data_IF_428643403335
#
_entry.id   IF_428643403335
#
_cell.length_a   1.000
_cell.length_b   1.000
_cell.length_c   1.000
_cell.angle_alpha   90.00
_cell.angle_beta   90.00
_cell.angle_gamma   90.00
#
_symmetry.space_group_name_H-M   'P 1'
#
loop_
_entity.id
_entity.type
_entity.pdbx_description
1 polymer ?
#
# COMPACT_ATOMS: atom_id res chain seq x y z
N UNK A 1 -16.93 11.88 11.00
CA UNK A 1 -15.60 12.77 10.84
C UNK A 1 -15.92 13.36 9.19
N UNK A 2 -15.55 14.13 8.63
CA UNK A 2 -15.61 14.69 7.49
C UNK A 2 -14.25 14.50 7.04
N UNK A 3 -13.85 14.61 5.78
CA UNK A 3 -12.18 15.02 5.21
C UNK A 3 -12.09 16.39 5.22
N UNK A 4 -12.70 17.39 5.27
CA UNK A 4 -12.34 18.75 5.86
C UNK A 4 -12.14 19.15 7.17
N UNK A 5 -12.86 18.41 8.45
CA UNK A 5 -12.68 18.44 9.59
C UNK A 5 -11.26 17.45 9.64
N UNK A 6 -11.10 16.35 9.37
CA UNK A 6 -9.92 15.92 9.59
C UNK A 6 -9.14 16.77 9.06
N UNK A 7 -9.05 17.74 7.79
CA UNK A 7 -7.64 18.34 7.44
C UNK A 7 -7.57 19.42 8.58
N UNK A 8 -8.51 19.91 9.04
CA UNK A 8 -8.22 21.02 9.92
C UNK A 8 -7.58 20.77 11.30
N UNK A 9 -8.05 19.29 11.98
CA UNK A 9 -7.64 19.02 13.08
C UNK A 9 -5.91 18.67 13.04
N UNK A 10 -5.95 17.75 11.84
CA UNK A 10 -4.12 17.40 11.32
C UNK A 10 -3.47 18.69 11.37
N UNK A 11 -3.75 19.62 10.33
CA UNK A 11 -3.52 20.73 9.77
C UNK A 11 -2.17 20.30 8.98
N UNK A 12 -3.22 19.86 7.95
CA UNK A 12 -2.57 19.39 6.75
C UNK A 12 -3.58 19.64 5.54
N UNK A 13 -3.66 20.21 4.00
CA UNK A 13 -4.13 19.96 3.27
C UNK A 13 -5.01 19.32 2.83
N UNK A 14 -6.45 19.39 2.30
CA UNK A 14 -7.88 18.56 2.01
C UNK A 14 -7.28 17.39 1.04
N UNK A 15 -5.95 17.98 -0.03
CA UNK A 15 -5.93 17.64 -1.17
C UNK A 15 -4.67 16.23 -0.61
N UNK A 16 -3.89 16.43 0.73
CA UNK A 16 -3.24 15.47 1.50
C UNK A 16 -4.38 14.18 2.31
N UNK A 17 -5.22 14.50 2.38
CA UNK A 17 -6.56 13.72 3.49
C UNK A 17 -6.71 13.08 2.18
N UNK A 18 -6.95 13.47 1.11
CA UNK A 18 -7.57 12.45 0.11
C UNK A 18 -5.98 12.09 -0.96
N UNK A 19 -5.46 12.30 -0.50
CA UNK A 19 -4.17 11.37 -0.93
C UNK A 19 -4.42 10.37 0.14
N UNK A 20 -4.40 10.19 1.31
CA UNK A 20 -4.41 9.21 2.03
C UNK A 20 -5.26 8.11 1.67
N UNK A 21 -7.05 8.61 1.66
CA UNK A 21 -7.88 7.86 1.17
C UNK A 21 -7.91 7.16 -0.07
N UNK A 22 -6.80 7.99 -0.74
CA UNK A 22 -7.11 7.47 -2.36
C UNK A 22 -5.93 6.33 -2.62
N UNK A 23 -4.88 6.37 -1.71
CA UNK A 23 -3.63 5.77 -1.30
C UNK A 23 -2.43 6.33 -2.39
N UNK A 24 -2.77 7.44 -2.88
CA UNK A 24 -1.82 8.20 -3.71
C UNK A 24 -0.49 8.86 -2.90
N UNK A 25 -1.38 8.85 -1.62
CA UNK A 25 0.13 9.25 -0.67
C UNK A 25 -0.23 8.31 0.68
N UNK A 26 0.67 7.04 0.99
CA UNK A 26 0.67 6.36 1.59
C UNK A 26 0.89 6.52 3.11
N UNK A 27 0.13 6.23 3.99
CA UNK A 27 0.46 6.08 5.21
C UNK A 27 1.36 5.93 6.08
N UNK A 28 2.27 4.69 4.95
CA UNK A 28 3.02 4.05 5.66
C UNK A 28 4.47 5.24 5.36
N UNK A 29 4.34 6.71 4.67
CA UNK A 29 4.99 7.90 4.34
C UNK A 29 5.47 8.77 5.09
N UNK A 30 4.15 8.64 6.51
CA UNK A 30 4.07 9.59 7.62
C UNK A 30 4.64 9.52 8.60
N UNK A 31 6.07 9.92 8.79
CA UNK A 31 6.32 10.69 10.19
C UNK A 31 6.00 9.92 11.16
N UNK A 32 6.18 9.23 11.99
CA UNK A 32 5.42 8.14 12.99
C UNK A 32 4.70 9.04 13.98
N UNK A 33 5.28 10.77 14.55
CA UNK A 33 4.80 11.25 15.98
C UNK A 33 3.44 11.77 14.69
N UNK A 34 3.42 12.12 13.46
CA UNK A 34 2.00 12.63 12.40
C UNK A 34 1.07 11.63 12.62
N UNK A 35 1.74 10.12 12.01
CA UNK A 35 0.74 8.85 12.59
C UNK A 35 0.30 8.75 13.87
N UNK A 36 0.77 8.56 14.75
CA UNK A 36 0.59 8.71 16.09
C UNK A 36 -0.71 9.96 16.46
N UNK A 37 -0.51 11.04 16.01
CA UNK A 37 -1.82 11.97 16.11
C UNK A 37 -2.82 11.63 15.16
N UNK A 38 -2.59 11.18 14.47
CA UNK A 38 -3.82 10.68 13.83
C UNK A 38 -4.37 9.52 14.34
N UNK A 39 -3.37 8.99 14.55
CA UNK A 39 -4.26 7.65 15.34
C UNK A 39 -5.40 7.87 16.53
N UNK A 40 -4.90 8.75 17.30
CA UNK A 40 -5.58 9.68 18.43
C UNK A 40 -6.72 10.46 17.90
N UNK A 41 -6.45 11.23 16.66
CA UNK A 41 -8.00 11.91 16.28
C UNK A 41 -8.62 11.13 15.83
N UNK A 42 -8.63 9.89 15.19
CA UNK A 42 -9.34 8.33 14.76
C UNK A 42 -9.90 8.20 16.44
N UNK A 43 -9.40 7.69 17.46
CA UNK A 43 -9.39 7.15 18.53
C UNK A 43 -11.11 8.13 18.80
N UNK A 44 -10.42 9.36 19.13
CA UNK A 44 -11.61 10.23 19.47
C UNK A 44 -12.98 10.19 18.69
N UNK A 45 -12.72 10.37 17.29
CA UNK A 45 -14.13 10.03 16.05
C UNK A 45 -14.48 9.02 15.93
N UNK A 46 -14.11 7.94 16.45
CA UNK A 46 -14.61 6.56 15.89
C UNK A 46 -15.32 5.94 16.96
N UNK A 47 -16.49 5.36 16.68
CA UNK A 47 -17.64 4.68 17.55
C UNK A 47 -16.60 2.92 18.17
N UNK A 48 -15.98 2.95 17.12
CA UNK A 48 -15.62 1.46 17.59
C UNK A 48 -14.00 1.19 17.81
N UNK A 49 -13.15 1.48 18.72
CA UNK A 49 -11.88 1.28 19.11
C UNK A 49 -11.57 -0.50 18.32
N UNK A 50 -12.05 -1.33 18.13
CA UNK A 50 -11.52 -2.21 17.54
C UNK A 50 -11.66 -1.85 15.46
N UNK A 51 -11.86 -1.21 14.51
CA UNK A 51 -11.81 -0.46 13.77
C UNK A 51 -9.81 0.02 13.71
N UNK A 52 -9.76 0.52 14.59
CA UNK A 52 -8.06 1.24 14.82
C UNK A 52 -7.39 0.16 14.82
N UNK A 53 -7.78 -1.28 15.52
CA UNK A 53 -6.93 -1.72 15.61
C UNK A 53 -6.21 -2.57 14.03
N UNK A 54 -6.92 -2.55 13.22
CA UNK A 54 -6.66 -2.87 11.86
C UNK A 54 -5.80 -1.66 10.99
N UNK A 55 -5.49 -0.69 11.41
CA UNK A 55 -4.75 0.67 10.74
C UNK A 55 -3.32 0.13 10.65
N UNK A 56 -2.78 -0.42 11.70
CA UNK A 56 -1.41 -0.78 12.07
C UNK A 56 -0.81 -1.93 10.78
N UNK A 57 -2.13 -2.86 11.35
CA UNK A 57 -1.57 -4.08 10.14
C UNK A 57 -1.95 -3.55 8.98
N UNK A 58 -3.33 -2.89 8.27
CA UNK A 58 -2.91 -2.38 7.44
C UNK A 58 -2.13 -1.33 6.52
N UNK A 59 -1.33 -0.79 7.74
CA UNK A 59 0.00 -0.05 6.84
C UNK A 59 0.98 -1.29 6.70
N UNK A 60 1.38 -2.60 7.65
CA UNK A 60 2.09 -3.33 7.15
C UNK A 60 1.98 -4.31 5.64
N UNK A 61 0.77 -4.19 5.78
CA UNK A 61 -0.22 -5.02 3.96
C UNK A 61 0.33 -3.63 3.41
N UNK A 62 0.35 -2.68 3.03
CA UNK A 62 0.41 -1.69 2.22
C UNK A 62 2.22 -1.89 2.29
N UNK A 63 2.96 -1.95 2.75
CA UNK A 63 4.41 -2.04 2.68
C UNK A 63 4.95 -3.09 1.88
N UNK A 64 3.97 -4.21 2.70
CA UNK A 64 4.36 -5.66 1.89
C UNK A 64 3.88 -5.94 -0.13
N UNK A 65 2.50 -5.25 -0.13
CA UNK A 65 2.20 -5.26 -1.48
C UNK A 65 2.97 -4.22 -2.24
N UNK A 66 3.66 -2.95 -1.70
CA UNK A 66 4.32 -2.15 -2.50
C UNK A 66 5.43 -3.11 -2.63
N UNK A 67 5.82 -4.24 -2.43
CA UNK A 67 7.05 -4.75 -2.82
C UNK A 67 6.81 -6.32 -3.40
N UNK A 68 5.59 -6.36 -4.13
CA UNK A 68 5.33 -7.43 -4.86
C UNK A 68 6.35 -7.44 -6.17
N UNK A 69 6.84 -6.57 -6.80
CA UNK A 69 8.23 -6.30 -7.41
C UNK A 69 9.62 -6.94 -7.55
N UNK A 70 9.72 -6.95 -5.94
CA UNK A 70 10.85 -7.38 -5.60
C UNK A 70 11.02 -8.15 -5.88
N UNK A 71 12.05 -9.07 -6.74
CA UNK A 71 12.51 -9.98 -7.52
C UNK A 71 13.61 -11.25 -6.77
N UNK A 72 14.37 -11.03 -5.72
CA UNK A 72 14.48 -11.25 -5.03
C UNK A 72 13.78 -12.05 -3.54
N UNK A 73 13.68 -13.52 -3.33
CA UNK A 73 12.67 -13.68 -2.19
C UNK A 73 13.11 -13.58 -1.06
N UNK A 74 14.33 -13.70 -0.73
CA UNK A 74 15.04 -13.55 0.69
C UNK A 74 15.08 -11.91 1.08
N UNK A 75 14.88 -10.93 -0.12
CA UNK A 75 14.57 -9.55 0.66
C UNK A 75 13.30 -9.14 0.76
N UNK A 76 12.20 -10.24 -0.19
CA UNK A 76 10.55 -9.72 0.19
C UNK A 76 10.31 -9.97 1.70
N UNK A 77 9.51 -8.49 2.06
CA UNK A 77 9.25 -8.13 3.41
C UNK A 77 8.15 -9.49 3.75
N UNK A 78 7.44 -10.47 2.98
CA UNK A 78 7.02 -11.42 3.79
C UNK A 78 7.71 -12.47 4.21
N UNK A 79 9.42 -12.76 3.73
CA UNK A 79 10.20 -13.68 4.17
C UNK A 79 10.69 -13.10 5.32
N UNK A 80 10.47 -11.89 5.82
CA UNK A 80 10.70 -11.61 7.70
C UNK A 80 9.74 -11.04 8.59
N UNK A 81 8.71 -11.68 8.06
CA UNK A 81 7.33 -10.86 8.54
C UNK A 81 6.43 -12.51 8.63
N UNK A 82 6.23 -12.97 10.44
CA UNK A 82 5.44 -14.15 9.95
C UNK A 82 3.65 -13.28 10.11
N UNK A 83 3.17 -13.90 8.69
CA UNK A 83 1.49 -13.15 8.95
C UNK A 83 0.56 -13.94 10.14
N UNK A 84 0.19 -12.37 10.66
CA UNK A 84 -1.00 -13.50 11.51
C UNK A 84 -2.52 -13.05 10.76
N UNK A 85 -3.64 -13.61 11.54
CA UNK A 85 -4.60 -13.45 10.81
C UNK A 85 -5.52 -12.15 10.01
N UNK A 86 -5.52 -11.22 11.09
CA UNK A 86 -5.98 -10.13 10.41
C UNK A 86 -4.68 -9.61 8.79
N UNK A 87 -3.32 -9.97 9.21
CA UNK A 87 -2.56 -9.39 8.00
C UNK A 87 -3.10 -9.89 6.81
N UNK A 88 -3.21 -11.28 7.04
CA UNK A 88 -3.70 -12.45 5.97
C UNK A 88 -4.82 -11.65 5.57
N UNK A 89 -5.78 -11.87 6.38
CA UNK A 89 -7.28 -11.03 6.13
C UNK A 89 -6.92 -10.08 5.12
N UNK A 90 -6.11 -8.82 5.70
CA UNK A 90 -6.13 -7.85 4.55
C UNK A 90 -5.28 -7.68 3.35
N UNK A 91 -4.39 -8.86 3.34
CA UNK A 91 -3.22 -9.12 2.17
C UNK A 91 -4.78 -9.80 1.31
N UNK A 92 -5.38 -10.62 1.26
CA UNK A 92 -6.34 -11.44 1.21
C UNK A 92 -7.20 -10.10 0.49
N UNK A 93 -7.46 -9.44 0.94
CA UNK A 93 -9.10 -8.52 0.86
C UNK A 93 -9.25 -7.86 -0.77
N UNK A 94 -7.96 -7.62 -1.17
CA UNK A 94 -8.05 -7.18 -2.91
C UNK A 94 -8.35 -7.83 -3.80
N UNK A 95 -7.82 -9.12 -3.36
CA UNK A 95 -8.17 -10.27 -4.45
C UNK A 95 -9.68 -10.93 -4.25
N UNK A 96 -10.05 -11.05 -2.83
CA UNK A 96 -11.30 -11.64 -2.69
C UNK A 96 -12.46 -10.89 -2.52
N UNK A 97 -12.41 -9.30 -2.66
CA UNK A 97 -13.44 -8.23 -2.17
C UNK A 97 -13.76 -8.40 -0.94
N UNK A 98 -13.52 -9.69 0.04
CA UNK A 98 -14.05 -10.09 1.18
C UNK A 98 -13.52 -9.11 2.32
N UNK A 99 -13.95 -7.89 3.12
CA UNK A 99 -12.98 -7.31 4.50
C UNK A 99 -12.53 -8.45 5.31
N UNK A 100 -11.73 -7.77 5.91
CA UNK A 100 -11.76 -8.53 7.10
C UNK A 100 -12.91 -8.84 8.16
N UNK A 101 -12.65 -9.51 9.35
CA UNK A 101 -13.67 -9.32 10.12
C UNK A 101 -13.80 -8.33 10.82
N UNK A 102 -12.85 -7.78 11.45
CA UNK A 102 -12.38 -6.51 12.14
C UNK A 102 -13.42 -5.67 11.39
N UNK A 103 -13.96 -5.62 10.19
CA UNK A 103 -14.41 -4.52 9.43
C UNK A 103 -15.38 -4.57 9.32
N UNK A 104 -16.11 -6.01 9.18
CA UNK A 104 -17.13 -6.48 8.57
C UNK A 104 -18.72 -5.69 8.91
N UNK A 105 -18.47 -5.06 9.93
CA UNK A 105 -19.71 -4.07 10.39
C UNK A 105 -19.57 -3.28 9.63
N UNK A 106 -18.74 -2.35 8.90
CA UNK A 106 -18.58 -1.14 8.17
C UNK A 106 -18.91 -1.02 6.31
N UNK A 107 -19.29 -0.21 6.13
CA UNK A 107 -19.43 0.13 4.53
C UNK A 107 -18.18 -0.67 3.69
N UNK A 108 -16.67 -0.37 4.48
CA UNK A 108 -15.68 -0.27 3.34
C UNK A 108 -15.83 -0.92 2.05
N UNK A 109 -15.42 -0.91 1.31
CA UNK A 109 -15.13 -1.33 -0.23
C UNK A 109 -13.59 -1.21 -0.44
N UNK A 110 -13.26 -2.37 -0.96
CA UNK A 110 -11.91 -1.66 -1.57
C UNK A 110 -12.09 -1.94 -3.30
N UNK A 111 -12.73 -0.81 -4.19
CA UNK A 111 -13.17 -0.88 -5.40
C UNK A 111 -11.62 -1.02 -6.37
N UNK A 112 -11.26 -2.27 -6.51
CA UNK A 112 -10.86 -2.87 -7.36
C UNK A 112 -11.41 -3.71 -8.53
N UNK A 113 -11.42 -3.38 -9.89
CA UNK A 113 -11.87 -3.64 -10.70
C UNK A 113 -11.75 -5.48 -10.73
N UNK A 114 -12.84 -6.32 -11.11
CA UNK A 114 -12.97 -7.75 -11.64
C UNK A 114 -11.29 -8.13 -12.24
N UNK A 115 -11.25 -7.38 -13.26
CA UNK A 115 -10.14 -7.75 -14.27
C UNK A 115 -8.70 -7.69 -13.86
N UNK A 116 -8.69 -6.49 -13.00
CA UNK A 116 -7.57 -6.02 -12.02
C UNK A 116 -7.14 -7.11 -11.23
N UNK A 117 -7.97 -7.55 -10.14
CA UNK A 117 -7.94 -8.38 -9.49
C UNK A 117 -7.18 -9.78 -9.52
N UNK A 118 -7.72 -10.17 -11.15
CA UNK A 118 -7.08 -11.39 -12.20
C UNK A 118 -5.88 -11.41 -12.54
N UNK A 119 -5.68 -10.09 -12.77
CA UNK A 119 -4.07 -9.64 -13.21
C UNK A 119 -3.53 -10.02 -12.26
N UNK A 120 -3.91 -9.15 -10.86
CA UNK A 120 -2.81 -8.69 -9.33
C UNK A 120 -2.50 -10.50 -9.35
N UNK A 121 -3.79 -11.73 -9.10
CA UNK A 121 -3.46 -13.10 -8.64
C UNK A 121 -3.17 -13.78 -9.36
N UNK A 122 -2.70 -13.43 -11.04
CA UNK A 122 -1.67 -13.75 -11.59
C UNK A 122 -0.82 -13.69 -11.48
N UNK A 123 -0.18 -12.47 -11.32
CA UNK A 123 1.38 -12.06 -11.36
C UNK A 123 1.62 -12.51 -10.04
N UNK A 124 0.77 -12.91 -8.67
CA UNK A 124 1.22 -13.24 -7.59
C UNK A 124 1.45 -14.80 -7.77
N UNK A 125 0.60 -15.46 -8.47
CA UNK A 125 0.94 -17.12 -8.65
C UNK A 125 2.30 -16.42 -9.75
N UNK A 126 2.63 -16.06 -10.23
CA UNK A 126 4.11 -16.12 -11.24
C UNK A 126 5.34 -16.13 -10.54
N UNK A 127 4.94 -14.64 -9.09
CA UNK A 127 6.04 -14.88 -8.65
C UNK A 127 5.97 -15.96 -7.51
N UNK A 128 5.28 -16.70 -6.81
CA UNK A 128 5.17 -17.18 -6.14
C UNK A 128 5.94 -19.28 -6.49
N UNK A 129 5.35 -19.45 -7.97
CA UNK A 129 6.09 -20.32 -9.08
C UNK A 129 7.59 -20.21 -9.22
N UNK A 130 7.98 -18.69 -9.17
CA UNK A 130 9.21 -17.97 -9.04
C UNK A 130 9.98 -18.58 -7.95
N UNK A 131 9.49 -18.30 -6.60
CA UNK A 131 10.25 -18.52 -5.42
C UNK A 131 9.90 -20.07 -5.00
N UNK A 132 8.87 -20.66 -5.17
CA UNK A 132 9.28 -22.22 -5.16
C UNK A 132 10.20 -22.66 -5.64
N UNK A 133 10.55 -22.41 -6.78
CA UNK A 133 11.63 -23.11 -8.05
C UNK A 133 13.18 -22.19 -7.07
N UNK A 134 13.19 -21.53 -6.76
CA UNK A 134 14.21 -20.71 -6.57
C UNK A 134 14.70 -21.64 -4.85
N UNK A 135 13.88 -21.71 -4.27
CA UNK A 135 13.70 -23.16 -2.97
C UNK A 135 14.43 -24.30 -3.70
N UNK A 136 13.60 -24.70 -4.56
CA UNK A 136 14.19 -26.03 -5.00
C UNK A 136 15.60 -26.53 -5.39
N UNK A 137 16.16 -25.35 -6.32
CA UNK A 137 17.30 -25.22 -6.60
C UNK A 137 18.44 -25.27 -5.67
N UNK A 138 17.59 -24.48 -4.50
CA UNK A 138 19.30 -24.40 -3.83
C UNK A 138 19.12 -25.77 -2.66
N UNK A 139 17.79 -26.43 -2.63
CA UNK A 139 18.03 -28.13 -1.92
C UNK A 139 18.40 -28.62 -2.67
N UNK A 140 18.59 -28.71 -4.22
CA UNK A 140 19.01 -29.44 -5.50
C UNK A 140 20.57 -29.48 -5.77
N UNK A 141 21.49 -28.47 -5.15
CA UNK A 141 23.03 -29.09 -5.17
C UNK A 141 23.34 -30.14 -4.01
N UNK A 142 23.86 -31.26 -4.74
CA UNK A 142 24.19 -32.63 -3.80
C UNK A 142 25.83 -31.97 -3.61
N UNK A 143 26.35 -32.58 -2.13
CA UNK A 143 27.24 -32.72 -1.68
C UNK A 143 28.38 -31.78 -2.09
N UNK A 144 28.88 -31.32 -1.02
CA UNK A 144 30.09 -30.23 -0.80
C UNK A 144 30.22 -29.10 -0.15
N UNK A 145 31.18 -29.16 1.27
CA UNK A 145 31.47 -28.44 2.06
C UNK A 145 30.97 -27.50 2.84
N UNK A 146 31.05 -27.44 4.07
CA UNK A 146 30.60 -26.54 5.14
C UNK A 146 31.45 -25.64 5.40
N UNK A 147 31.98 -24.76 4.93
CA UNK A 147 32.63 -23.60 4.97
C UNK A 147 32.82 -23.71 6.97
N UNK A 148 33.39 -23.80 7.52
CA UNK A 148 33.71 -23.85 9.02
C UNK A 148 34.03 -21.99 9.18
N UNK A 149 32.93 -21.70 10.13
CA UNK A 149 33.55 -20.10 10.69
C UNK A 149 34.43 -20.34 11.16
N UNK A 150 35.42 -19.65 10.71
CA UNK A 150 36.75 -18.64 11.32
C UNK A 150 36.14 -17.33 11.30
N UNK A 151 36.23 -17.27 12.91
CA UNK A 151 35.87 -15.74 13.54
C UNK A 151 37.13 -14.93 13.04
N UNK A 152 36.89 -13.99 11.96
CA UNK A 152 38.16 -12.82 11.69
C UNK A 152 37.55 -11.94 12.73
N UNK A 153 37.92 -11.07 13.40
CA UNK A 153 38.00 -9.49 14.16
C UNK A 153 37.85 -8.77 13.23
N UNK A 154 37.13 -8.10 13.58
CA UNK A 154 36.91 -5.96 12.54
C UNK A 154 37.17 -5.57 13.28
N UNK A 155 38.21 -4.97 13.31
CA UNK A 155 38.57 -3.90 13.81
C UNK A 155 38.80 -3.30 12.89
N UNK A 156 38.47 -1.61 12.73
CA UNK A 156 38.72 -0.59 11.75
C UNK A 156 37.58 0.31 10.83
N UNK A 157 37.20 1.38 11.16
CA UNK A 157 36.66 2.26 10.35
C UNK A 157 36.78 2.58 9.32
N UNK A 158 35.69 3.02 8.25
CA UNK A 158 35.89 3.51 6.83
C UNK A 158 34.68 4.05 6.72
N UNK A 159 34.65 5.23 6.49
CA UNK A 159 33.67 6.24 5.42
C UNK A 159 34.19 6.04 4.10
N UNK A 160 32.77 5.73 3.28
CA UNK A 160 32.64 6.28 1.85
C UNK A 160 31.35 6.17 1.44
N UNK A 161 30.43 7.37 1.06
CA UNK A 161 29.77 7.97 0.00
C UNK A 161 29.93 6.91 -1.11
N UNK A 162 28.61 6.85 -2.03
CA UNK A 162 28.43 6.95 -3.29
C UNK A 162 26.64 5.97 -3.78
N UNK A 163 26.03 7.24 -4.48
CA UNK A 163 24.75 7.22 -4.60
C UNK A 163 24.31 5.79 -5.52
N UNK A 164 23.32 5.81 -5.45
CA UNK A 164 22.36 4.85 -6.77
C UNK A 164 20.86 5.19 -6.63
N UNK A 165 20.98 5.91 -8.46
CA UNK A 165 19.48 6.31 -8.56
C UNK A 165 18.41 5.11 -8.53
N UNK A 166 17.36 5.86 -8.23
CA UNK A 166 15.88 4.99 -8.22
C UNK A 166 15.41 5.40 -9.86
N UNK A 167 15.24 4.42 -10.59
CA UNK A 167 14.35 4.50 -11.61
C UNK A 167 12.82 4.88 -11.52
N UNK A 168 12.27 5.50 -11.27
CA UNK A 168 10.92 5.85 -11.12
C UNK A 168 9.77 5.13 -12.13
N UNK A 169 9.53 4.21 -11.49
CA UNK A 169 8.26 3.03 -12.62
C UNK A 169 6.76 4.01 -12.61
N UNK A 170 6.90 5.29 -12.80
CA UNK A 170 5.23 6.29 -13.27
C UNK A 170 4.76 5.52 -14.58
N UNK A 171 4.17 4.61 -14.50
CA UNK A 171 2.60 3.97 -15.62
C UNK A 171 1.31 4.80 -14.88
N UNK A 172 0.97 6.05 -15.74
CA UNK A 172 0.17 6.92 -15.43
C UNK A 172 -1.41 5.88 -15.86
N UNK A 173 -2.07 5.44 -15.13
CA UNK A 173 -3.81 5.36 -16.42
C UNK A 173 -4.25 6.92 -16.99
N UNK A 174 -4.74 6.97 -17.88
CA UNK A 174 -5.48 8.26 -18.77
C UNK A 174 -6.73 8.03 -18.21
N UNK A 175 -7.05 9.03 -17.73
CA UNK A 175 -8.31 9.07 -17.11
C UNK A 175 -8.96 10.42 -18.33
N UNK A 176 -9.84 9.70 -19.23
CA UNK A 176 -10.60 10.34 -20.72
C UNK A 176 -11.95 10.92 -19.42
N UNK A 177 -11.71 11.97 -19.38
CA UNK A 177 -12.92 13.27 -19.25
C UNK A 177 -13.77 13.35 -20.25
N UNK A 178 -14.72 13.04 -20.39
CA UNK A 178 -15.99 13.64 -21.39
C UNK A 178 -16.49 14.37 -20.18
N UNK A 179 -16.11 15.88 -19.93
CA UNK A 179 -17.30 16.24 -19.40
C UNK A 179 -17.64 17.38 -20.49
N UNK A 180 -19.43 17.43 -20.39
CA UNK A 180 -20.17 17.93 -21.45
C UNK A 180 -20.26 19.51 -20.80
N UNK A 181 -19.86 20.63 -21.53
CA UNK A 181 -19.87 21.65 -21.27
C UNK A 181 -21.56 22.35 -21.18
N UNK A 182 -21.49 22.98 -20.20
CA UNK A 182 -22.94 24.01 -20.31
C UNK A 182 -23.31 24.95 -21.73
N UNK A 183 -23.99 24.86 -21.99
CA UNK A 183 -24.77 26.47 -22.21
C UNK A 183 -25.72 26.84 -22.02
N UNK A 184 -25.88 27.55 -21.24
CA UNK A 184 -27.31 28.49 -20.59
C UNK A 184 -26.74 30.15 -21.20
N UNK A 185 -27.48 29.62 -22.23
CA UNK A 185 -27.12 31.40 -23.28
C UNK A 185 -29.00 31.64 -22.40
N UNK A 186 -28.88 33.15 -22.41
CA UNK A 186 -30.02 34.51 -21.67
C UNK A 186 -29.38 34.81 -23.35
N UNK A 187 -30.97 34.65 -24.12
CA UNK A 187 -31.11 35.95 -24.70
C UNK A 187 -32.60 36.73 -24.23
N UNK A 188 -31.97 37.97 -24.12
CA UNK A 188 -32.64 38.93 -23.44
C UNK A 188 -32.68 40.34 -24.36
N UNK A 189 -33.93 40.62 -25.28
CA UNK A 189 -34.21 41.51 -26.19
C UNK A 189 -34.10 41.21 -27.56
N UNK A 190 -35.09 41.51 -28.48
CA UNK A 190 -35.69 42.80 -29.23
C UNK A 190 -36.98 42.34 -30.27
N UNK A 191 -37.32 42.84 -30.32
CA UNK A 191 -38.81 43.42 -31.67
C UNK A 191 -39.64 42.54 -31.85
N UNK A 192 -41.17 43.30 -31.35
CA UNK A 192 -41.72 44.31 -32.54
C UNK A 192 -42.44 43.73 -33.40
N UNK A 193 -43.68 43.07 -33.30
CA UNK A 193 -45.10 43.80 -34.00
C UNK A 193 -46.04 42.76 -33.46
#
# INVERSE_FOLDING_TARGET
MTQQGLSEVMQVSLATVQGWESGRRPLVNLPMARFGKLKRVLQLATVSPGHLTVLSEAMQADEILSEVGTTDPAAHPLALVVPNRLLTELLAWPMTGTPPRQLADTKARLDVAKGERDELASVLRTVADRADRGVRGRHASPTGAVPRCRAREVGGLGRADAGRRRASFQRSPRVVTGVGSHEISRDQRRRSR
#
